data_IF_317615965558
#
_entry.id   IF_317615965558
#
_cell.length_a   1.000
_cell.length_b   1.000
_cell.length_c   1.000
_cell.angle_alpha   90.00
_cell.angle_beta   90.00
_cell.angle_gamma   90.00
#
_symmetry.space_group_name_H-M   'P 1'
#
loop_
_entity.id
_entity.type
_entity.pdbx_description
1 polymer ?
#
# COMPACT_ATOMS: atom_id res chain seq x y z
N UNK A 1 -6.40 12.74 3.23
CA UNK A 1 -5.76 13.07 4.03
C UNK A 1 -4.70 14.23 3.69
N UNK A 2 -4.26 15.56 4.35
CA UNK A 2 -3.93 16.74 3.39
C UNK A 2 -1.65 16.34 4.02
N UNK A 3 -1.50 15.08 3.77
CA UNK A 3 0.15 14.98 4.07
C UNK A 3 0.90 16.47 3.66
N UNK A 4 0.32 16.90 2.57
CA UNK A 4 1.32 17.92 1.94
C UNK A 4 1.61 18.87 2.08
N UNK A 5 0.49 19.51 3.06
CA UNK A 5 0.50 20.77 4.09
C UNK A 5 1.17 20.55 5.57
N UNK A 6 1.52 19.20 6.02
CA UNK A 6 2.24 18.81 7.22
C UNK A 6 3.63 19.31 7.53
N UNK A 7 4.55 19.35 8.45
CA UNK A 7 5.72 19.44 8.68
C UNK A 7 5.75 18.13 8.30
N UNK A 8 7.53 17.50 8.02
CA UNK A 8 7.83 16.18 8.41
C UNK A 8 7.85 15.77 9.55
N UNK A 9 8.33 16.56 10.90
CA UNK A 9 8.06 15.79 12.35
C UNK A 9 6.60 15.64 12.60
N UNK A 10 5.38 16.01 12.37
CA UNK A 10 3.95 15.63 12.05
C UNK A 10 3.86 14.36 11.27
N UNK A 11 3.92 14.52 9.94
CA UNK A 11 3.93 12.88 9.45
C UNK A 11 4.27 12.20 9.49
N UNK A 12 5.85 12.13 10.14
CA UNK A 12 6.16 10.85 10.87
C UNK A 12 5.30 10.70 12.20
N UNK A 13 4.94 11.44 12.72
CA UNK A 13 4.25 10.88 14.22
C UNK A 13 2.91 10.50 13.87
N UNK A 14 2.34 11.01 12.73
CA UNK A 14 0.93 10.79 12.25
C UNK A 14 1.04 8.87 11.15
N UNK A 15 2.44 8.83 10.39
CA UNK A 15 2.51 7.53 9.98
C UNK A 15 3.23 6.49 10.87
N UNK A 16 3.40 6.93 12.43
CA UNK A 16 3.89 6.20 13.18
C UNK A 16 5.53 5.69 12.42
N UNK A 17 6.16 6.48 12.24
CA UNK A 17 7.26 5.75 11.69
C UNK A 17 8.87 6.83 11.99
N UNK A 18 10.18 6.45 11.86
CA UNK A 18 10.99 7.57 12.26
C UNK A 18 11.81 7.99 10.93
N UNK A 19 12.72 9.14 10.99
CA UNK A 19 13.59 9.19 10.03
C UNK A 19 14.75 8.04 9.30
N UNK A 20 15.14 7.08 10.13
CA UNK A 20 15.68 5.87 9.98
C UNK A 20 14.84 5.16 9.28
N UNK A 21 13.94 5.01 9.17
CA UNK A 21 12.89 4.44 8.66
C UNK A 21 11.82 3.52 9.09
N UNK A 22 11.16 2.35 9.21
CA UNK A 22 10.88 1.10 10.19
C UNK A 22 11.89 0.07 10.45
N UNK A 23 11.60 -0.39 11.30
CA UNK A 23 12.03 -1.62 11.31
C UNK A 23 11.47 -2.62 10.52
N UNK A 24 12.37 -3.79 10.11
CA UNK A 24 12.41 -4.97 9.07
C UNK A 24 11.07 -5.76 10.17
N UNK A 25 10.96 -6.04 10.92
CA UNK A 25 9.79 -6.38 11.91
C UNK A 25 8.28 -5.50 11.49
N UNK A 26 8.29 -4.29 12.11
CA UNK A 26 7.00 -3.35 11.61
C UNK A 26 6.62 -3.49 10.04
N UNK A 27 7.25 -3.53 9.47
CA UNK A 27 7.76 -3.75 7.38
C UNK A 27 6.93 -4.56 7.39
N UNK A 28 6.94 -5.93 7.83
CA UNK A 28 6.60 -7.35 7.94
C UNK A 28 5.41 -7.10 8.59
N UNK A 29 5.24 -6.56 9.54
CA UNK A 29 3.89 -6.43 10.33
C UNK A 29 2.91 -6.08 8.78
N UNK A 30 3.35 -4.45 8.83
CA UNK A 30 2.54 -3.60 7.36
C UNK A 30 2.74 -4.35 6.35
N UNK A 31 3.07 -5.30 6.12
CA UNK A 31 3.09 -5.74 4.16
C UNK A 31 1.75 -7.21 4.74
N UNK A 32 1.93 -7.56 6.16
CA UNK A 32 0.69 -8.59 6.48
C UNK A 32 -0.97 -7.89 6.52
N UNK A 33 -0.80 -6.77 6.82
CA UNK A 33 -1.88 -5.80 7.51
C UNK A 33 -2.59 -5.50 5.74
N UNK A 34 -1.66 -4.69 5.20
CA UNK A 34 -2.18 -3.88 3.93
C UNK A 34 -2.02 -4.64 2.79
N UNK A 35 -1.41 -5.54 2.51
CA UNK A 35 -1.37 -6.12 1.16
C UNK A 35 0.28 -5.57 0.95
N UNK A 36 0.65 -6.41 -0.57
CA UNK A 36 1.41 -5.59 -0.98
C UNK A 36 1.34 -3.95 -2.26
N UNK A 37 1.81 -3.22 -2.39
CA UNK A 37 1.73 -2.48 -2.86
C UNK A 37 2.24 -2.60 -4.40
N UNK A 38 1.27 -3.09 -5.22
CA UNK A 38 1.44 -3.87 -6.40
C UNK A 38 -0.32 -3.03 -6.89
N UNK A 39 -0.34 -2.88 -8.79
CA UNK A 39 -1.58 -3.15 -8.92
C UNK A 39 -2.05 -3.97 -9.37
N UNK A 40 -3.14 -5.00 -9.24
CA UNK A 40 -3.66 -6.22 -9.58
C UNK A 40 -3.95 -6.06 -10.92
N UNK A 41 -3.30 -6.99 -11.49
CA UNK A 41 -3.76 -7.10 -13.52
C UNK A 41 -4.84 -7.59 -13.27
N UNK A 42 -5.69 -6.50 -14.34
CA UNK A 42 -7.18 -6.67 -14.45
C UNK A 42 -7.32 -8.43 -14.57
N UNK A 43 -8.17 -8.65 -14.39
CA UNK A 43 -8.85 -10.50 -14.53
C UNK A 43 -8.77 -10.24 -16.11
N UNK A 44 -8.49 -11.60 -16.72
CA UNK A 44 -8.51 -11.68 -18.46
C UNK A 44 -9.77 -12.68 -18.28
N UNK A 45 -10.47 -11.90 -19.50
CA UNK A 45 -11.85 -12.58 -19.39
C UNK A 45 -11.31 -13.69 -20.31
N UNK A 46 -12.04 -15.20 -19.58
CA UNK A 46 -11.85 -16.35 -20.42
C UNK A 46 -12.61 -16.34 -21.69
N UNK A 47 -12.23 -17.51 -22.32
CA UNK A 47 -12.54 -17.37 -24.06
C UNK A 47 -14.02 -17.56 -23.43
N UNK A 48 -14.49 -18.43 -23.08
CA UNK A 48 -16.44 -18.60 -22.82
C UNK A 48 -17.12 -16.94 -22.26
N UNK A 49 -16.63 -16.26 -21.78
CA UNK A 49 -16.88 -14.89 -21.71
C UNK A 49 -17.08 -13.69 -22.89
N UNK A 50 -15.90 -14.46 -23.79
CA UNK A 50 -16.20 -13.63 -24.91
C UNK A 50 -16.93 -14.35 -26.29
N UNK A 51 -16.72 -15.49 -26.37
CA UNK A 51 -18.21 -16.21 -26.92
C UNK A 51 -19.48 -16.58 -26.83
N UNK A 52 -19.81 -16.37 -25.36
CA UNK A 52 -21.14 -16.48 -25.25
C UNK A 52 -21.57 -15.41 -24.55
N UNK A 53 -21.03 -14.58 -24.57
CA UNK A 53 -21.62 -13.43 -23.67
C UNK A 53 -22.63 -12.50 -24.81
#
# INVERSE_FOLDING_TARGET
>A
MEYFQKSASEVLKVLNTSLEGLSEEEAKIRILTYGKNVLEKKKRKRPFEIFFS
#
